data_IF_210008715632
#
_entry.id   IF_210008715632
#
_cell.length_a   1.000
_cell.length_b   1.000
_cell.length_c   1.000
_cell.angle_alpha   90.00
_cell.angle_beta   90.00
_cell.angle_gamma   90.00
#
_symmetry.space_group_name_H-M   'P 1'
#
loop_
_entity.id
_entity.type
_entity.pdbx_description
1 polymer ?
#
# COMPACT_ATOMS: atom_id res chain seq x y z
N UNK A 1 19.77 -24.42 38.18
CA UNK A 1 20.16 -23.14 37.89
C UNK A 1 20.66 -22.79 36.94
N UNK A 2 21.84 -22.82 36.36
CA UNK A 2 22.41 -22.45 35.34
C UNK A 2 22.14 -22.44 33.85
N UNK A 3 21.37 -23.34 33.44
CA UNK A 3 21.00 -23.43 32.20
C UNK A 3 19.35 -22.68 32.07
N UNK A 4 18.74 -22.64 33.39
CA UNK A 4 17.89 -21.43 32.70
C UNK A 4 18.35 -20.30 32.93
N UNK A 5 19.35 -19.96 33.62
CA UNK A 5 20.03 -18.39 33.69
C UNK A 5 20.59 -18.40 32.10
N UNK A 6 21.43 -19.10 31.63
CA UNK A 6 21.55 -18.89 30.46
C UNK A 6 20.97 -18.78 29.55
N UNK A 7 19.50 -19.44 29.57
CA UNK A 7 18.35 -19.29 28.26
C UNK A 7 17.84 -18.76 28.42
N UNK A 8 17.92 -17.81 29.35
CA UNK A 8 17.19 -16.42 29.83
C UNK A 8 17.74 -15.06 29.34
N UNK A 9 19.35 -15.16 29.24
CA UNK A 9 20.54 -14.76 28.70
C UNK A 9 20.30 -14.43 27.64
N UNK A 10 20.27 -15.25 26.69
CA UNK A 10 20.26 -15.56 25.24
C UNK A 10 19.02 -15.14 24.17
N UNK A 11 17.61 -14.60 25.57
CA UNK A 11 16.47 -14.81 25.39
C UNK A 11 16.29 -12.89 25.30
N UNK A 12 17.11 -12.31 26.27
CA UNK A 12 17.76 -11.21 26.18
C UNK A 12 18.61 -10.65 25.19
N UNK A 13 18.71 -10.92 23.98
CA UNK A 13 19.20 -10.05 23.43
C UNK A 13 18.98 -8.61 23.32
N UNK A 14 19.98 -7.85 24.00
CA UNK A 14 19.42 -6.47 24.59
C UNK A 14 19.42 -5.63 23.19
N UNK A 15 18.11 -5.54 23.18
CA UNK A 15 17.60 -4.83 22.30
C UNK A 15 18.55 -3.06 21.85
N UNK A 16 19.80 -3.16 20.92
CA UNK A 16 19.80 -1.68 21.10
C UNK A 16 19.19 -0.48 20.32
N UNK A 17 18.05 -0.10 20.88
CA UNK A 17 17.46 0.73 20.47
C UNK A 17 17.83 2.17 20.75
N UNK A 18 18.51 2.86 19.39
CA UNK A 18 18.97 4.23 19.32
C UNK A 18 17.23 4.76 18.46
N UNK A 19 16.75 5.46 19.45
CA UNK A 19 15.93 6.67 18.65
C UNK A 19 15.92 7.28 17.64
N UNK A 20 17.45 7.81 17.18
CA UNK A 20 17.60 8.61 15.81
C UNK A 20 17.76 7.90 14.97
N UNK A 21 18.24 6.41 14.83
CA UNK A 21 18.21 5.44 13.73
C UNK A 21 17.46 4.92 12.99
N UNK A 22 15.83 4.84 13.87
CA UNK A 22 14.89 4.45 13.80
C UNK A 22 14.07 5.77 12.79
N UNK A 23 13.49 4.56 11.68
CA UNK A 23 12.23 5.78 10.66
C UNK A 23 11.00 5.68 10.68
N UNK A 24 10.16 6.50 10.39
CA UNK A 24 9.40 7.24 10.59
C UNK A 24 8.49 6.97 9.33
N UNK A 25 7.47 6.22 9.05
CA UNK A 25 6.90 6.55 7.83
C UNK A 25 5.34 7.11 7.97
N UNK A 26 5.17 8.54 7.57
CA UNK A 26 3.42 8.90 7.71
C UNK A 26 2.70 8.79 6.76
N UNK A 27 1.88 8.51 7.41
CA UNK A 27 0.79 7.61 6.34
C UNK A 27 -0.52 8.67 6.23
N UNK A 28 -1.25 9.39 5.36
CA UNK A 28 -2.03 10.41 5.11
C UNK A 28 -3.09 9.63 4.53
N UNK A 29 -4.01 9.24 5.66
CA UNK A 29 -5.56 8.27 5.56
C UNK A 29 -6.80 8.82 5.22
N UNK A 30 -7.86 8.66 4.88
CA UNK A 30 -9.08 8.32 4.77
C UNK A 30 -9.79 8.74 6.54
N UNK A 31 -10.35 9.69 6.74
CA UNK A 31 -11.14 9.57 7.57
C UNK A 31 -12.03 8.38 8.13
N UNK A 32 -12.70 7.76 7.28
CA UNK A 32 -13.45 6.21 7.41
C UNK A 32 -12.83 5.28 7.05
N UNK A 33 -11.41 5.30 7.15
CA UNK A 33 -10.87 3.70 6.84
C UNK A 33 -10.37 3.25 8.32
N UNK A 34 -10.43 1.92 8.29
CA UNK A 34 -10.54 1.22 9.44
C UNK A 34 -9.33 -0.15 9.00
N UNK A 35 -9.33 -0.12 8.01
CA UNK A 35 -8.13 -0.81 7.16
C UNK A 35 -6.91 -0.88 7.07
N UNK A 36 -6.58 0.32 6.25
CA UNK A 36 -4.80 0.46 6.12
C UNK A 36 -4.38 0.35 7.55
N UNK A 37 -4.72 0.89 8.22
CA UNK A 37 -3.88 1.20 9.68
C UNK A 37 -3.00 -0.30 10.37
N UNK A 38 -4.72 -1.12 10.61
CA UNK A 38 -3.92 -2.54 11.40
C UNK A 38 -2.96 -3.34 10.35
N UNK A 39 -3.32 -3.20 8.93
CA UNK A 39 -2.58 -3.79 7.96
C UNK A 39 -1.22 -3.04 8.37
N UNK A 40 -0.66 -1.94 8.10
CA UNK A 40 0.75 -1.54 8.02
C UNK A 40 1.06 -1.72 8.87
N UNK A 41 0.53 -1.38 10.29
CA UNK A 41 1.50 -1.53 11.16
C UNK A 41 1.75 -2.78 11.97
N UNK A 42 0.75 -4.19 11.55
CA UNK A 42 0.82 -5.47 11.39
C UNK A 42 2.35 -5.89 10.36
N UNK A 43 2.56 -5.39 9.44
CA UNK A 43 3.51 -5.82 8.65
C UNK A 43 4.69 -5.33 9.16
N UNK A 44 5.10 -3.97 10.18
CA UNK A 44 6.48 -3.71 10.82
C UNK A 44 6.11 -4.16 12.44
N UNK A 45 5.25 -4.97 12.99
CA UNK A 45 4.65 -5.42 14.32
C UNK A 45 6.42 -6.59 14.59
N UNK A 46 6.88 -6.10 15.71
CA UNK A 46 8.13 -6.71 15.82
C UNK A 46 9.52 -6.25 15.59
N UNK A 47 9.22 -4.75 14.50
CA UNK A 47 10.17 -3.97 13.78
C UNK A 47 10.66 -3.08 14.37
N UNK A 48 9.94 -1.96 15.76
CA UNK A 48 9.72 -1.20 15.90
C UNK A 48 10.45 0.07 16.02
N UNK A 49 11.89 -0.98 16.07
CA UNK A 49 13.37 -0.17 16.52
C UNK A 49 13.68 0.24 15.36
N UNK A 50 13.11 -0.73 14.32
CA UNK A 50 14.05 -0.03 12.93
C UNK A 50 12.70 1.00 12.29
N UNK A 51 11.64 0.36 12.18
CA UNK A 51 10.70 1.37 11.74
C UNK A 51 9.28 1.55 12.07
N UNK A 52 8.93 2.81 12.50
CA UNK A 52 7.20 2.79 12.83
C UNK A 52 6.02 3.72 11.72
N UNK A 53 5.12 3.26 11.87
CA UNK A 53 4.14 4.10 11.15
C UNK A 53 3.22 5.03 12.49
N UNK A 54 2.93 6.04 11.21
CA UNK A 54 2.51 7.42 11.97
C UNK A 54 0.95 7.51 10.76
N UNK A 55 -0.04 7.93 11.20
CA UNK A 55 -0.88 8.10 10.37
C UNK A 55 -1.56 9.64 10.80
N UNK A 56 -1.74 10.22 9.64
CA UNK A 56 -2.53 11.68 9.99
C UNK A 56 -4.15 11.42 8.80
N UNK A 57 -5.12 11.87 9.53
CA UNK A 57 -6.44 11.44 8.98
C UNK A 57 -6.87 13.40 8.50
N UNK A 58 -7.68 12.62 7.09
CA UNK A 58 -8.53 13.75 6.45
C UNK A 58 -9.89 13.37 6.32
N UNK A 59 -11.16 14.24 5.90
CA UNK A 59 -12.29 13.56 5.72
C UNK A 59 -12.28 13.01 4.32
N UNK A 60 -13.05 12.18 3.52
CA UNK A 60 -12.98 11.13 3.71
C UNK A 60 -14.46 9.46 3.26
N UNK A 61 -15.76 9.87 2.96
CA UNK A 61 -16.07 8.85 3.30
C UNK A 61 -17.32 8.41 2.34
N UNK A 62 -16.77 8.73 1.09
CA UNK A 62 -18.00 8.46 -0.35
C UNK A 62 -16.63 8.52 -1.19
N UNK A 63 -16.92 7.41 -1.96
CA UNK A 63 -16.15 7.55 -3.41
C UNK A 63 -17.18 6.91 -4.87
N UNK A 64 -17.26 8.40 -5.25
CA UNK A 64 -18.12 8.50 -6.24
C UNK A 64 -17.77 9.29 -6.98
N UNK A 65 -18.45 9.55 -8.60
CA UNK A 65 -18.07 10.69 -9.06
C UNK A 65 -18.93 12.31 -8.91
N UNK A 66 -19.79 12.09 -7.75
CA UNK A 66 -20.84 13.23 -7.49
C UNK A 66 -19.62 14.51 -6.73
N UNK A 67 -20.44 15.37 -7.32
CA UNK A 67 -19.86 16.52 -6.55
C UNK A 67 -19.06 16.92 -5.46
N UNK A 68 -20.28 16.19 -4.28
CA UNK A 68 -19.63 16.25 -3.03
C UNK A 68 -18.48 15.50 -2.75
N UNK A 69 -18.52 14.05 -3.33
CA UNK A 69 -17.71 13.07 -3.25
C UNK A 69 -16.06 13.64 -3.96
N UNK A 70 -16.10 14.03 -4.83
CA UNK A 70 -15.21 14.55 -5.09
C UNK A 70 -14.27 15.77 -4.94
N UNK A 71 -15.34 16.51 -4.11
CA UNK A 71 -14.69 17.64 -3.18
C UNK A 71 -14.05 16.99 -1.90
N UNK A 72 -13.77 15.99 -1.33
CA UNK A 72 -13.19 15.53 -0.59
C UNK A 72 -11.29 14.80 -0.60
N UNK A 73 -11.60 15.19 -2.45
CA UNK A 73 -10.35 15.28 -2.35
C UNK A 73 -9.20 16.32 -2.49
N UNK A 74 -10.15 17.65 -2.21
CA UNK A 74 -9.32 18.93 -2.38
C UNK A 74 -7.99 18.59 -1.50
N UNK A 75 -6.83 18.99 -2.24
CA UNK A 75 -5.52 19.19 -1.98
C UNK A 75 -5.29 19.46 -0.53
N UNK A 76 -6.10 20.78 -0.03
CA UNK A 76 -5.61 21.54 1.20
C UNK A 76 -6.15 20.88 2.31
N UNK A 77 -7.22 19.80 2.81
CA UNK A 77 -6.89 19.02 3.63
C UNK A 77 -5.51 17.78 4.11
N UNK A 78 -5.36 17.49 2.70
CA UNK A 78 -4.46 16.58 2.91
C UNK A 78 -3.37 17.14 3.27
N UNK A 79 -2.45 18.48 2.74
CA UNK A 79 -1.89 19.34 3.19
C UNK A 79 -1.74 19.69 4.74
N UNK A 80 -2.54 19.97 5.15
CA UNK A 80 -3.20 20.44 6.61
C UNK A 80 -2.72 19.14 7.15
N UNK A 81 -2.80 17.65 6.88
CA UNK A 81 -2.83 16.60 7.46
C UNK A 81 -1.19 16.12 7.54
N UNK A 82 -0.53 16.16 6.66
CA UNK A 82 1.06 16.06 6.05
C UNK A 82 1.36 17.33 7.16
N UNK A 83 1.41 18.43 7.25
CA UNK A 83 1.61 19.26 8.26
C UNK A 83 2.01 18.52 9.39
N UNK A 84 0.93 18.16 9.98
CA UNK A 84 0.79 17.12 11.06
C UNK A 84 1.85 16.33 11.60
N UNK A 85 1.76 15.36 10.55
CA UNK A 85 2.77 14.42 10.48
C UNK A 85 4.20 15.08 10.04
N UNK A 86 4.46 16.30 9.50
CA UNK A 86 5.97 16.66 9.54
C UNK A 86 6.29 17.18 11.17
N UNK A 87 5.11 17.55 11.82
CA UNK A 87 5.41 17.83 13.64
C UNK A 87 6.39 16.50 13.98
N UNK A 88 6.01 15.00 13.59
CA UNK A 88 6.20 14.35 14.01
C UNK A 88 7.76 13.71 13.51
N UNK A 89 8.27 14.68 12.73
CA UNK A 89 9.70 14.53 12.16
C UNK A 89 9.73 12.71 11.18
N UNK A 90 9.03 12.84 10.58
CA UNK A 90 8.38 11.36 9.81
C UNK A 90 9.40 11.66 8.52
N UNK A 91 9.53 10.31 7.92
CA UNK A 91 11.12 10.36 7.01
C UNK A 91 10.42 10.33 5.57
N UNK A 92 9.17 10.25 5.36
CA UNK A 92 8.52 9.98 4.36
C UNK A 92 7.37 9.94 4.35
N UNK A 93 6.03 10.68 3.87
CA UNK A 93 4.76 10.75 3.45
C UNK A 93 4.23 10.29 2.43
N UNK A 94 2.89 9.32 2.59
CA UNK A 94 2.69 8.50 1.82
C UNK A 94 1.05 8.79 2.14
N UNK A 95 0.46 9.14 0.77
CA UNK A 95 -1.11 9.17 0.28
C UNK A 95 -1.68 7.72 0.26
N UNK A 96 -1.99 6.77 1.37
CA UNK A 96 -2.57 5.62 1.42
C UNK A 96 -4.22 5.87 1.16
N UNK A 97 -4.25 6.38 0.00
CA UNK A 97 -5.78 6.25 -0.80
C UNK A 97 -5.04 5.87 -2.37
N UNK A 98 -6.59 6.17 -3.23
CA UNK A 98 -6.62 5.72 -4.59
C UNK A 98 -6.85 6.23 -5.61
N UNK A 99 -7.63 7.85 -4.91
CA UNK A 99 -8.15 8.38 -5.96
C UNK A 99 -7.82 8.96 -6.88
N UNK A 100 -5.96 9.08 -7.25
CA UNK A 100 -5.27 9.26 -8.45
C UNK A 100 -5.73 8.43 -9.67
N UNK A 101 -6.38 7.54 -8.99
CA UNK A 101 -6.20 6.21 -10.00
C UNK A 101 -7.80 6.57 -10.96
N UNK A 102 -8.77 7.12 -10.56
CA UNK A 102 -9.81 7.87 -11.19
C UNK A 102 -9.70 9.07 -11.62
N UNK A 103 -8.77 9.77 -10.92
CA UNK A 103 -8.41 11.69 -11.07
C UNK A 103 -7.51 12.36 -11.97
N UNK A 104 -7.02 11.08 -12.17
CA UNK A 104 -5.63 10.78 -13.15
C UNK A 104 -4.48 10.49 -11.81
N UNK A 105 -3.26 10.23 -12.44
CA UNK A 105 -1.28 9.89 -11.73
C UNK A 105 -0.97 11.86 -11.81
N UNK A 106 -1.55 12.38 -12.40
CA UNK A 106 -0.84 13.74 -12.12
C UNK A 106 -1.41 14.71 -11.01
N UNK A 107 -2.82 14.24 -10.57
CA UNK A 107 -3.12 14.71 -9.30
C UNK A 107 -2.27 14.64 -8.01
N UNK A 108 -2.11 13.04 -8.35
CA UNK A 108 -0.98 12.68 -7.09
C UNK A 108 0.48 12.67 -7.24
N UNK A 109 0.76 13.33 -8.42
CA UNK A 109 2.44 13.99 -8.35
C UNK A 109 2.54 15.26 -7.94
N UNK A 110 1.54 15.91 -8.02
CA UNK A 110 1.20 17.22 -7.81
C UNK A 110 1.00 16.93 -6.27
N UNK A 111 0.36 16.37 -5.72
CA UNK A 111 0.37 16.18 -4.12
C UNK A 111 1.47 16.02 -3.75
N UNK A 112 2.49 14.66 -4.13
CA UNK A 112 3.81 14.71 -3.71
C UNK A 112 4.79 16.13 -3.51
N UNK A 113 4.52 16.74 -4.84
CA UNK A 113 5.43 17.90 -5.25
C UNK A 113 4.80 18.86 -3.88
N UNK A 114 3.49 19.37 -3.76
CA UNK A 114 3.42 20.26 -2.88
C UNK A 114 3.50 19.90 -1.43
N UNK A 115 3.69 18.22 -1.24
CA UNK A 115 3.90 17.90 0.24
C UNK A 115 5.42 17.74 0.42
N UNK A 116 6.30 17.83 -0.60
CA UNK A 116 7.91 18.07 -0.63
C UNK A 116 8.25 19.49 -0.31
N UNK A 117 7.26 20.39 -1.30
CA UNK A 117 7.51 22.14 -1.22
C UNK A 117 7.10 22.70 0.08
N UNK A 118 6.19 22.30 0.78
CA UNK A 118 5.68 22.49 2.20
C UNK A 118 6.07 21.65 3.44
N UNK A 119 7.16 20.75 3.12
CA UNK A 119 7.47 20.17 4.30
C UNK A 119 9.03 19.22 4.03
N UNK A 120 9.59 19.65 2.93
CA UNK A 120 10.81 19.15 3.24
C UNK A 120 10.50 17.99 3.26
N UNK A 121 9.88 16.53 3.19
CA UNK A 121 10.11 15.61 3.18
C UNK A 121 9.59 14.61 2.08
N UNK A 122 10.11 13.88 1.36
CA UNK A 122 9.76 13.11 0.49
C UNK A 122 8.39 12.24 0.60
N UNK A 123 7.31 12.33 -0.67
CA UNK A 123 6.22 11.99 -0.91
C UNK A 123 5.94 11.02 -1.76
N UNK A 124 5.15 9.97 -1.62
CA UNK A 124 4.36 9.15 -2.52
C UNK A 124 3.03 8.96 -2.13
N UNK A 125 2.66 8.21 -3.28
CA UNK A 125 0.88 7.81 -3.18
C UNK A 125 1.21 6.57 -3.42
N UNK A 126 -0.25 5.39 -3.22
CA UNK A 126 -0.48 4.38 -3.06
C UNK A 126 -0.36 3.93 -4.77
N UNK A 127 -0.92 4.79 -5.50
CA UNK A 127 -1.33 4.35 -7.38
C UNK A 127 -0.06 4.71 -7.54
N UNK A 128 0.85 5.99 -7.39
CA UNK A 128 1.98 6.24 -7.73
C UNK A 128 3.17 4.70 -7.81
N UNK A 129 2.97 4.29 -6.13
CA UNK A 129 3.72 3.09 -5.59
C UNK A 129 3.59 1.43 -6.78
N UNK A 130 2.08 1.27 -6.95
CA UNK A 130 1.97 0.52 -7.69
C UNK A 130 1.99 0.34 -8.65
N UNK A 131 2.22 2.03 -9.57
CA UNK A 131 3.03 2.02 -10.59
C UNK A 131 4.36 1.52 -10.74
N UNK A 132 5.21 2.01 -9.62
CA UNK A 132 6.53 2.14 -9.67
C UNK A 132 6.53 0.27 -9.55
N UNK A 133 6.01 -0.39 -8.76
CA UNK A 133 6.21 -2.07 -8.27
C UNK A 133 5.63 -2.87 -9.99
N UNK A 134 4.89 -2.58 -10.59
CA UNK A 134 4.63 -2.93 -12.06
C UNK A 134 5.69 -2.81 -12.71
N UNK A 135 6.67 -1.35 -13.10
CA UNK A 135 7.48 -0.93 -13.90
C UNK A 135 8.55 -1.94 -13.36
N UNK A 136 9.40 -2.15 -12.16
CA UNK A 136 10.54 -2.72 -11.69
C UNK A 136 10.05 -4.15 -11.58
N UNK A 137 8.92 -4.45 -11.98
CA UNK A 137 8.85 -6.25 -12.16
C UNK A 137 8.62 -6.31 -13.47
N UNK A 138 8.63 -5.61 -14.35
CA UNK A 138 8.21 -5.42 -16.13
C UNK A 138 7.13 -6.36 -16.17
N UNK A 139 5.76 -5.74 -15.48
CA UNK A 139 4.01 -6.06 -15.45
C UNK A 139 3.60 -5.64 -16.51
N UNK A 140 2.87 -5.33 -17.68
CA UNK A 140 2.02 -5.42 -18.66
C UNK A 140 0.95 -5.58 -18.84
N UNK A 141 0.39 -6.80 -17.81
CA UNK A 141 -0.95 -7.08 -18.01
C UNK A 141 -1.64 -7.68 -16.50
N UNK A 142 -2.74 -7.34 -15.76
CA UNK A 142 -2.98 -7.60 -14.84
C UNK A 142 -4.49 -7.37 -15.05
N UNK A 143 -4.89 -8.60 -13.85
CA UNK A 143 -6.41 -8.68 -12.98
C UNK A 143 -6.67 -7.53 -12.50
N UNK A 144 -7.56 -6.46 -12.18
CA UNK A 144 -7.97 -5.97 -11.50
C UNK A 144 -9.15 -6.61 -10.61
N UNK A 145 -9.28 -6.29 -9.60
CA UNK A 145 -10.55 -6.60 -7.97
C UNK A 145 -10.66 -5.53 -7.46
N UNK A 146 -11.68 -4.33 -7.50
CA UNK A 146 -12.28 -3.09 -6.66
C UNK A 146 -13.25 -3.26 -5.82
N UNK A 147 -13.63 -2.48 -4.86
CA UNK A 147 -14.93 -2.58 -4.08
C UNK A 147 -15.96 -1.31 -4.67
N UNK A 148 -15.31 -0.91 -5.74
CA UNK A 148 -15.86 0.59 -6.37
C UNK A 148 -17.15 0.28 -7.39
N UNK A 149 -17.95 1.34 -7.67
CA UNK A 149 -18.82 1.48 -8.91
C UNK A 149 -18.07 1.14 -10.28
N UNK A 150 -18.96 0.41 -10.95
CA UNK A 150 -18.54 -0.22 -12.48
C UNK A 150 -17.69 1.04 -13.02
N UNK A 151 -18.07 2.08 -13.18
CA UNK A 151 -17.86 3.56 -13.68
C UNK A 151 -16.69 4.06 -13.26
N UNK A 152 -16.16 3.50 -11.88
CA UNK A 152 -14.79 4.53 -11.35
C UNK A 152 -13.74 2.90 -11.85
N UNK A 153 -13.99 2.29 -12.26
CA UNK A 153 -13.22 0.70 -12.30
C UNK A 153 -12.82 1.13 -13.57
N UNK A 154 -14.02 1.77 -14.42
CA UNK A 154 -13.40 1.85 -15.92
C UNK A 154 -12.57 2.91 -16.29
N UNK A 155 -12.23 3.86 -15.17
CA UNK A 155 -11.53 4.81 -15.23
C UNK A 155 -10.13 4.61 -14.85
N UNK A 156 -10.12 3.90 -14.03
CA UNK A 156 -8.63 3.21 -13.31
C UNK A 156 -8.13 2.07 -14.71
N UNK A 157 -8.98 1.35 -15.25
CA UNK A 157 -8.74 0.72 -16.43
C UNK A 157 -7.91 1.92 -17.28
N UNK A 158 -8.85 2.82 -17.60
CA UNK A 158 -8.31 3.66 -18.34
C UNK A 158 -6.43 4.48 -18.29
N UNK A 159 -6.45 4.65 -16.88
CA UNK A 159 -5.13 4.90 -16.27
C UNK A 159 -4.36 4.02 -16.21
N UNK A 160 -4.26 2.92 -16.22
CA UNK A 160 -3.68 1.90 -16.17
C UNK A 160 -3.57 1.96 -17.94
N UNK A 161 -4.06 1.97 -18.59
CA UNK A 161 -3.79 1.76 -20.34
C UNK A 161 -2.80 3.02 -20.84
N UNK A 162 -2.96 3.96 -20.16
CA UNK A 162 -2.15 5.17 -20.44
C UNK A 162 -0.85 4.85 -19.75
N UNK A 163 -0.67 4.37 -19.28
CA UNK A 163 0.59 3.69 -18.33
C UNK A 163 0.95 2.85 -18.91
N UNK A 164 0.26 1.78 -20.29
CA UNK A 164 0.97 0.55 -20.70
C UNK A 164 0.71 -0.59 -20.04
N UNK A 165 -0.19 -0.61 -19.16
CA UNK A 165 -0.52 -1.86 -18.54
C UNK A 165 -2.16 -2.12 -19.08
N UNK A 166 -1.71 -3.53 -19.48
CA UNK A 166 -3.71 -4.12 -20.09
C UNK A 166 -4.33 -4.28 -18.96
N UNK A 167 -5.35 -4.63 -18.80
CA UNK A 167 -6.67 -5.16 -17.78
C UNK A 167 -7.19 -6.15 -17.95
N UNK A 168 -6.49 -7.06 -18.20
CA UNK A 168 -7.49 -8.69 -18.93
C UNK A 168 -8.40 -8.94 -18.56
N UNK A 169 -8.54 -8.94 -16.85
CA UNK A 169 -9.99 -9.27 -16.54
C UNK A 169 -10.10 -8.22 -15.46
N UNK A 170 -11.55 -8.15 -15.26
CA UNK A 170 -11.94 -7.15 -13.77
C UNK A 170 -13.14 -7.31 -13.16
N UNK A 171 -13.19 -7.34 -11.66
CA UNK A 171 -14.75 -7.57 -11.17
C UNK A 171 -14.43 -6.08 -10.10
N UNK A 172 -15.73 -5.94 -9.65
CA UNK A 172 -16.06 -4.88 -8.73
C UNK A 172 -17.47 -4.78 -8.30
N UNK A 173 -17.46 -4.63 -6.93
CA UNK A 173 -18.72 -4.94 -5.92
C UNK A 173 -19.61 -3.50 -6.05
N UNK A 174 -19.83 -2.33 -6.87
CA UNK A 174 -20.68 -1.39 -7.03
C UNK A 174 -20.91 -1.08 -6.06
N UNK A 175 -20.27 -1.06 -5.25
CA UNK A 175 -20.29 -0.48 -3.83
C UNK A 175 -19.74 1.71 -3.63
N UNK A 176 -20.04 2.63 -2.86
CA UNK A 176 -19.91 3.76 -3.13
C UNK A 176 -19.13 4.42 -1.38
N UNK A 177 -19.76 3.42 -0.35
CA UNK A 177 -20.15 4.18 0.65
C UNK A 177 -18.34 4.03 1.45
N UNK A 178 -17.53 4.23 1.48
CA UNK A 178 -16.38 4.17 2.04
C UNK A 178 -16.13 2.74 2.99
N UNK A 179 -16.83 3.22 4.34
CA UNK A 179 -16.77 1.99 5.20
C UNK A 179 -17.44 0.71 5.39
N UNK A 180 -18.12 0.72 4.47
CA UNK A 180 -18.85 -0.54 3.83
C UNK A 180 -17.81 -1.67 2.90
N UNK A 181 -16.56 -0.59 2.38
CA UNK A 181 -15.37 -1.68 2.08
C UNK A 181 -14.66 -2.61 2.85
N UNK A 182 -14.10 -1.90 3.80
CA UNK A 182 -13.59 -2.85 5.39
C UNK A 182 -14.62 -4.03 5.36
N UNK A 183 -16.08 -3.97 5.32
CA UNK A 183 -16.78 -5.02 5.78
C UNK A 183 -16.85 -5.99 5.12
N UNK A 184 -16.80 -5.87 3.63
CA UNK A 184 -16.09 -7.09 2.46
C UNK A 184 -15.39 -8.17 3.23
N UNK A 185 -16.25 -9.68 3.79
CA UNK A 185 -15.99 -10.95 4.13
C UNK A 185 -14.97 -11.25 3.20
N UNK A 186 -14.02 -12.26 3.71
CA UNK A 186 -12.60 -12.67 2.99
C UNK A 186 -13.53 -13.88 1.83
N UNK A 187 -14.42 -14.42 2.26
CA UNK A 187 -14.96 -15.73 0.86
C UNK A 187 -15.51 -14.71 0.03
N UNK A 188 -15.87 -13.74 0.13
CA UNK A 188 -16.62 -12.63 -0.73
C UNK A 188 -14.66 -12.53 -1.97
N UNK A 189 -14.12 -11.71 -1.04
CA UNK A 189 -12.42 -11.30 -1.75
C UNK A 189 -11.95 -12.85 -2.51
N UNK A 190 -12.11 -13.62 -2.04
CA UNK A 190 -11.60 -14.63 -2.60
C UNK A 190 -12.43 -15.35 -3.99
N UNK A 191 -13.37 -15.30 -3.47
CA UNK A 191 -14.63 -15.89 -4.95
C UNK A 191 -14.34 -14.34 -5.87
N UNK A 192 -13.56 -13.14 -5.58
CA UNK A 192 -13.27 -12.39 -6.70
C UNK A 192 -12.11 -12.52 -7.40
N UNK A 193 -11.02 -13.33 -6.63
CA UNK A 193 -9.84 -13.62 -7.46
C UNK A 193 -9.98 -14.77 -8.26
N UNK A 194 -10.95 -15.56 -7.89
CA UNK A 194 -11.26 -16.73 -8.51
C UNK A 194 -12.16 -16.41 -9.94
N UNK A 195 -12.75 -15.65 -9.58
CA UNK A 195 -13.36 -15.07 -11.15
C UNK A 195 -12.33 -13.88 -11.71
N UNK A 196 -11.41 -13.66 -11.57
CA UNK A 196 -10.60 -12.84 -12.53
C UNK A 196 -9.35 -13.81 -12.98
N UNK A 197 -8.68 -14.64 -11.33
CA UNK A 197 -8.07 -15.53 -12.59
C UNK A 197 -7.76 -16.65 -12.83
N UNK A 198 -9.17 -16.34 -13.86
CA UNK A 198 -9.38 -17.56 -15.21
C UNK A 198 -8.21 -17.76 -16.31
N UNK A 199 -7.65 -16.56 -16.56
CA UNK A 199 -6.99 -16.49 -17.48
C UNK A 199 -5.45 -15.63 -17.15
N UNK A 200 -4.33 -15.90 -18.00
CA UNK A 200 -3.34 -15.89 -17.27
C UNK A 200 -3.06 -14.57 -17.77
N UNK A 201 -1.95 -13.84 -16.24
CA UNK A 201 -1.38 -12.10 -16.55
C UNK A 201 -0.39 -12.11 -15.56
N UNK A 202 0.29 -11.62 -15.46
CA UNK A 202 1.51 -11.09 -14.61
C UNK A 202 1.13 -10.54 -13.14
N UNK A 203 -0.09 -10.46 -12.84
CA UNK A 203 -0.11 -9.91 -11.38
C UNK A 203 -1.98 -9.76 -11.30
N UNK A 204 -2.38 -9.51 -9.87
CA UNK A 204 -3.78 -9.24 -9.40
C UNK A 204 -3.27 -7.53 -8.87
N UNK A 205 -3.78 -6.77 -9.29
CA UNK A 205 -4.05 -5.59 -9.06
C UNK A 205 -5.34 -5.46 -8.28
N UNK A 206 -5.34 -5.07 -6.64
CA UNK A 206 -6.15 -4.84 -5.91
C UNK A 206 -5.86 -3.31 -5.44
N UNK A 207 -7.41 -2.44 -6.00
CA UNK A 207 -7.40 -0.94 -5.86
C UNK A 207 -7.98 -0.41 -4.84
N UNK A 208 -7.78 -0.44 -3.29
CA UNK A 208 -8.77 0.32 -2.59
C UNK A 208 -7.82 -0.13 -1.52
N UNK A 209 -7.70 0.59 -0.40
CA UNK A 209 -6.81 0.99 0.74
C UNK A 209 -8.03 0.59 2.20
N UNK A 210 -9.51 0.95 1.91
CA UNK A 210 -10.22 0.36 2.79
C UNK A 210 -10.93 -0.98 2.62
N UNK A 211 -10.26 -2.05 1.50
CA UNK A 211 -10.59 -3.04 1.39
C UNK A 211 -9.88 -4.37 1.60
N UNK A 212 -10.22 -4.87 2.63
CA UNK A 212 -9.41 -6.69 3.62
C UNK A 212 -8.52 -7.59 2.67
N UNK A 213 -8.30 -7.18 1.35
CA UNK A 213 -7.98 -8.22 0.72
C UNK A 213 -6.51 -8.46 0.99
N UNK A 214 -5.60 -7.54 1.71
CA UNK A 214 -4.09 -8.30 1.88
C UNK A 214 -4.32 -9.21 2.98
N UNK A 215 -5.58 -9.69 3.81
CA UNK A 215 -5.34 -10.98 4.82
C UNK A 215 -5.22 -12.24 4.21
N UNK A 216 -6.19 -12.43 2.60
CA UNK A 216 -5.58 -13.61 1.97
C UNK A 216 -5.12 -13.27 0.66
N UNK A 217 -4.20 -12.57 0.64
CA UNK A 217 -2.95 -12.09 -0.23
C UNK A 217 -1.95 -13.11 -0.79
N UNK A 218 -1.48 -13.55 0.66
CA UNK A 218 -0.65 -14.74 0.49
C UNK A 218 -1.15 -16.20 -0.11
N UNK A 219 -2.46 -16.07 0.40
CA UNK A 219 -3.07 -17.72 0.11
C UNK A 219 -3.67 -17.70 -1.40
N UNK A 220 -3.78 -16.28 -1.84
CA UNK A 220 -4.07 -16.15 -3.58
C UNK A 220 -3.01 -16.22 -3.85
N UNK A 221 -1.83 -15.71 -3.54
CA UNK A 221 -0.54 -15.79 -4.44
C UNK A 221 -0.51 -17.48 -5.18
N UNK A 222 -0.53 -18.16 -4.02
CA UNK A 222 -0.32 -19.74 -3.49
C UNK A 222 -1.27 -20.61 -4.51
N UNK A 223 -2.47 -20.32 -4.48
CA UNK A 223 -3.67 -20.85 -4.93
C UNK A 223 -3.91 -20.53 -6.69
N UNK A 224 -3.44 -19.29 -7.03
CA UNK A 224 -3.80 -18.65 -8.39
C UNK A 224 -1.94 -18.90 -9.28
N UNK A 225 -1.25 -19.36 -8.42
CA UNK A 225 0.47 -18.78 -8.80
C UNK A 225 0.59 -17.37 -9.50
N UNK A 226 0.60 -16.60 -8.48
CA UNK A 226 0.22 -14.83 -9.40
C UNK A 226 1.02 -14.61 -8.24
N UNK A 227 1.51 -12.87 -8.16
CA UNK A 227 1.19 -11.98 -7.45
C UNK A 227 0.68 -10.98 -7.56
N UNK A 228 0.57 -10.65 -6.12
CA UNK A 228 -0.92 -9.21 -5.75
C UNK A 228 0.01 -7.86 -5.28
N UNK A 229 -0.31 -7.07 -6.28
CA UNK A 229 -0.15 -5.69 -6.14
C UNK A 229 -1.12 -5.05 -5.55
N UNK A 230 -1.26 -4.97 -4.17
CA UNK A 230 -2.59 -4.16 -3.42
C UNK A 230 -2.31 -2.84 -3.01
N UNK A 231 -2.84 -1.63 -3.72
CA UNK A 231 -2.49 -0.34 -3.03
C UNK A 231 -2.26 -0.25 -1.43
N UNK A 232 -2.19 -0.93 -0.59
CA UNK A 232 -1.48 -1.18 0.53
C UNK A 232 -0.25 -1.44 0.40
N UNK A 233 -0.10 -2.80 -0.16
CA UNK A 233 1.33 -3.67 0.35
C UNK A 233 2.25 -2.62 -1.11
N UNK A 234 2.20 -2.08 -1.61
CA UNK A 234 2.74 -1.36 -2.97
C UNK A 234 3.44 -0.03 -2.25
N UNK A 235 2.31 0.98 -1.41
CA UNK A 235 2.63 1.80 -0.74
C UNK A 235 3.55 1.97 0.61
N UNK A 236 3.63 0.87 1.41
CA UNK A 236 4.58 0.14 2.19
C UNK A 236 5.87 0.21 1.66
N UNK A 237 6.07 -0.63 0.37
CA UNK A 237 6.92 -1.10 0.17
C UNK A 237 8.04 0.33 -0.87
N UNK A 238 7.01 0.59 -1.39
CA UNK A 238 7.99 2.29 -1.67
C UNK A 238 8.14 2.98 -0.90
N UNK A 239 7.12 3.09 0.15
CA UNK A 239 7.81 4.20 1.55
C UNK A 239 9.15 3.53 2.05
N UNK A 240 9.39 2.53 2.56
CA UNK A 240 9.97 1.72 2.92
C UNK A 240 11.10 1.84 2.10
N UNK A 241 11.44 1.44 0.67
CA UNK A 241 12.57 2.09 0.00
C UNK A 241 13.29 3.77 -0.37
N UNK A 242 11.88 4.72 -0.02
CA UNK A 242 12.38 5.92 -0.46
C UNK A 242 13.31 6.07 1.15
N UNK A 243 13.22 5.89 2.14
CA UNK A 243 13.84 5.82 3.47
C UNK A 243 14.84 4.60 3.80
N UNK A 244 15.31 4.05 2.22
CA UNK A 244 16.53 3.36 2.24
C UNK A 244 16.61 2.07 3.62
N UNK A 245 15.53 1.43 3.74
CA UNK A 245 14.63 0.20 4.15
C UNK A 245 14.39 -0.79 3.66
N UNK A 246 14.78 -2.16 3.87
CA UNK A 246 14.12 -2.97 2.78
C UNK A 246 13.25 -3.39 2.91
N UNK A 247 12.53 -4.02 2.17
CA UNK A 247 10.99 -4.24 1.99
C UNK A 247 10.70 -6.20 2.50
N UNK A 248 11.84 -6.44 2.15
CA UNK A 248 12.56 -7.76 2.31
C UNK A 248 12.15 -8.27 4.32
N UNK A 249 12.42 -6.90 4.85
CA UNK A 249 12.09 -7.30 6.55
C UNK A 249 10.55 -7.72 6.82
N UNK A 250 10.01 -7.12 6.12
CA UNK A 250 7.85 -7.44 5.96
C UNK A 250 7.90 -8.87 5.53
N UNK A 251 7.47 -9.77 6.52
CA UNK A 251 7.23 -11.02 6.60
C UNK A 251 6.21 -11.44 6.02
N UNK A 252 5.84 -12.67 5.85
CA UNK A 252 4.18 -13.38 5.23
C UNK A 252 3.00 -12.23 4.92
N UNK A 253 3.92 -11.63 4.59
CA UNK A 253 2.38 -10.80 3.48
C UNK A 253 2.68 -10.67 1.88
N UNK A 254 3.39 -11.77 1.50
CA UNK A 254 3.12 -11.75 0.24
C UNK A 254 4.31 -11.78 -0.65
N UNK A 255 4.67 -11.91 -1.88
CA UNK A 255 5.78 -11.96 -2.97
C UNK A 255 6.27 -10.76 -3.06
N UNK A 256 5.42 -9.50 -3.05
CA UNK A 256 6.51 -8.36 -3.22
C UNK A 256 6.90 -8.18 -2.44
N UNK A 257 7.25 -8.20 -0.84
CA UNK A 257 7.85 -7.71 -0.03
C UNK A 257 9.09 -9.14 0.25
N UNK A 258 8.51 -10.61 -0.20
CA UNK A 258 9.62 -11.55 -0.34
C UNK A 258 10.72 -11.68 -1.51
N UNK A 259 10.53 -10.94 -2.88
CA UNK A 259 10.97 -10.74 -3.63
C UNK A 259 12.40 -9.74 -3.29
N UNK A 260 12.36 -9.13 -2.60
CA UNK A 260 13.10 -7.66 -2.43
C UNK A 260 14.33 -8.02 -2.12
N UNK A 261 14.36 -9.16 -0.90
CA UNK A 261 15.47 -9.70 -0.93
C UNK A 261 16.27 -10.68 -1.62
N UNK A 262 15.52 -11.32 -2.58
CA UNK A 262 15.96 -12.16 -3.86
C UNK A 262 17.08 -11.04 -4.97
N UNK A 263 16.52 -10.01 -5.03
CA UNK A 263 17.28 -9.24 -5.82
C UNK A 263 18.53 -8.58 -5.57
N UNK A 264 18.10 -8.44 -4.43
CA UNK A 264 19.76 -7.82 -3.25
C UNK A 264 21.02 -9.13 -3.39
N UNK A 265 20.18 -10.06 -3.41
CA UNK A 265 21.42 -11.46 -3.43
C UNK A 265 22.05 -11.31 -4.73
N UNK A 266 21.21 -11.23 -5.90
CA UNK A 266 21.66 -11.10 -7.21
C UNK A 266 22.31 -10.15 -7.64
N UNK A 267 22.54 -8.49 -7.10
CA UNK A 267 22.96 -7.81 -7.29
C UNK A 267 24.25 -7.75 -6.46
N UNK A 268 24.58 -8.71 -5.52
CA UNK A 268 25.73 -8.93 -4.68
C UNK A 268 26.63 -10.14 -5.51
N UNK A 269 25.89 -11.32 -5.91
CA UNK A 269 26.65 -12.45 -6.81
C UNK A 269 26.53 -11.66 -8.22
N UNK A 270 26.31 -10.76 -8.65
CA UNK A 270 26.66 -10.72 -9.96
C UNK A 270 27.87 -9.22 -9.79
N UNK A 271 28.41 -8.76 -9.03
CA UNK A 271 30.32 -7.97 -8.85
C UNK A 271 31.04 -9.09 -8.60
#
# INVERSE_FOLDING_TARGET
GDRIIGRMEKIMKKVIYDPREQKKIGMLTPSSNTTLEPICSNMVAGKETIVTMHYGRFSVTKISLEEDALAQFDMEPMLQAARLLADADVDVIAWNGTSGGWLGFDIDRQLCARIEEETGIPATTSMLAQIQAFQEDGVKRVHLITPYLSKINELIIEEYRKCGIEVVSSVCLNQFVNRSFALVPQEKIKTMFEQVCQEPADGVSVVCTNFPAMWSAAEMEETYHTKVYDTINTVVWAAMKMIGISPGIVKGWGKLFDDADNRKEKERDGQ
#
